data_IF_260120739281
#
_entry.id   IF_260120739281
#
_cell.length_a   1.000
_cell.length_b   1.000
_cell.length_c   1.000
_cell.angle_alpha   90.00
_cell.angle_beta   90.00
_cell.angle_gamma   90.00
#
_symmetry.space_group_name_H-M   'P 1'
#
loop_
_entity.id
_entity.type
_entity.pdbx_description
1 polymer ?
#
# COMPACT_ATOMS: atom_id res chain seq x y z
N UNK A 1 -31.57 15.84 1.09
CA UNK A 1 -30.22 16.82 0.90
C UNK A 1 -28.70 15.96 1.45
N UNK A 2 -27.85 15.79 0.46
CA UNK A 2 -26.60 15.20 0.88
C UNK A 2 -25.61 16.34 1.30
N UNK A 3 -25.01 16.93 2.60
CA UNK A 3 -24.66 18.11 3.05
C UNK A 3 -23.24 18.42 1.96
N UNK A 4 -23.26 19.85 1.61
CA UNK A 4 -21.73 20.05 0.33
C UNK A 4 -20.67 19.41 0.43
N UNK A 5 -20.53 19.14 2.33
CA UNK A 5 -19.20 19.25 2.56
C UNK A 5 -19.21 17.56 2.55
N UNK A 6 -19.99 16.75 2.43
CA UNK A 6 -19.77 15.49 2.28
C UNK A 6 -19.45 14.98 0.51
N UNK A 7 -20.08 15.60 0.25
CA UNK A 7 -19.94 15.58 -1.62
C UNK A 7 -18.34 15.84 -1.79
N UNK A 8 -17.81 16.89 -1.01
CA UNK A 8 -16.61 17.49 -1.39
C UNK A 8 -14.77 16.51 -0.85
N UNK A 9 -16.10 15.61 0.54
CA UNK A 9 -15.17 15.30 0.77
C UNK A 9 -15.00 13.62 0.45
N UNK A 10 -16.03 12.82 -0.46
CA UNK A 10 -15.84 12.02 -1.64
C UNK A 10 -14.59 11.90 -2.46
N UNK A 11 -15.32 13.34 -3.18
CA UNK A 11 -14.02 14.09 -4.13
C UNK A 11 -12.48 13.91 -3.68
N UNK A 12 -12.75 14.56 -3.11
CA UNK A 12 -11.37 14.29 -2.34
C UNK A 12 -10.47 13.21 -1.64
N UNK A 13 -11.31 12.29 -1.19
CA UNK A 13 -10.95 11.27 -0.67
C UNK A 13 -10.81 9.69 -2.01
N UNK A 14 -11.65 10.45 -2.89
CA UNK A 14 -11.82 9.42 -4.05
C UNK A 14 -10.33 9.76 -4.70
N UNK A 15 -10.22 10.94 -5.28
CA UNK A 15 -8.66 11.36 -6.07
C UNK A 15 -7.44 10.93 -5.18
N UNK A 16 -7.32 10.90 -3.89
CA UNK A 16 -6.39 10.61 -2.76
C UNK A 16 -6.00 9.32 -3.09
N UNK A 17 -7.02 8.18 -2.61
CA UNK A 17 -7.24 7.13 -2.88
C UNK A 17 -6.59 6.44 -3.81
N UNK A 18 -7.24 6.46 -5.44
CA UNK A 18 -7.27 6.54 -6.30
C UNK A 18 -6.08 6.88 -7.10
N UNK A 19 -5.34 8.28 -7.08
CA UNK A 19 -3.91 8.22 -7.54
C UNK A 19 -3.01 7.88 -6.79
N UNK A 20 -2.73 7.75 -5.47
CA UNK A 20 -1.61 6.67 -4.37
C UNK A 20 -1.39 5.27 -5.26
N UNK A 21 -3.25 4.61 -5.02
CA UNK A 21 -3.30 3.45 -5.51
C UNK A 21 -2.52 3.43 -7.09
N UNK A 22 -3.40 4.25 -8.13
CA UNK A 22 -2.98 3.82 -9.18
C UNK A 22 -1.17 3.92 -9.49
N UNK A 23 -0.56 4.92 -8.61
CA UNK A 23 1.06 5.52 -8.56
C UNK A 23 1.47 4.11 -8.30
N UNK A 24 1.48 3.60 -7.09
CA UNK A 24 1.77 2.30 -6.66
C UNK A 24 1.40 1.14 -7.76
N UNK A 25 0.97 0.67 -7.65
CA UNK A 25 0.10 -0.08 -8.77
C UNK A 25 0.49 -0.41 -9.98
N UNK A 26 1.10 1.13 -10.45
CA UNK A 26 1.86 1.29 -11.94
C UNK A 26 2.86 0.58 -11.84
N UNK A 27 4.10 1.49 -11.02
CA UNK A 27 5.03 1.13 -10.59
C UNK A 27 5.54 -0.70 -10.34
N UNK A 28 4.48 -1.08 -9.17
CA UNK A 28 4.44 -2.58 -8.59
C UNK A 28 4.91 -3.25 -10.39
N UNK A 29 3.60 -3.14 -10.99
CA UNK A 29 3.31 -3.68 -12.10
C UNK A 29 4.58 -3.41 -13.08
N UNK A 30 4.99 -2.75 -13.34
CA UNK A 30 6.45 -2.50 -14.42
C UNK A 30 7.74 -2.67 -13.42
N UNK A 31 7.79 -3.16 -11.63
CA UNK A 31 8.75 -3.66 -11.74
C UNK A 31 8.79 -5.40 -12.07
N UNK A 32 7.82 -6.09 -11.97
CA UNK A 32 7.51 -7.28 -12.64
C UNK A 32 7.68 -7.41 -13.81
N UNK A 33 7.91 -6.60 -14.49
CA UNK A 33 8.98 -6.52 -16.28
C UNK A 33 9.40 -5.65 -16.52
N UNK A 34 10.56 -5.79 -15.98
CA UNK A 34 11.80 -5.26 -15.58
C UNK A 34 12.09 -4.90 -17.35
N UNK A 35 11.93 -5.41 -18.20
CA UNK A 35 12.75 -5.56 -19.80
C UNK A 35 11.69 -4.74 -20.66
N UNK A 36 10.28 -4.39 -20.26
CA UNK A 36 9.71 -3.71 -20.76
C UNK A 36 8.25 -2.32 -20.34
N UNK A 37 9.68 -1.85 -18.75
CA UNK A 37 8.77 -1.23 -17.57
C UNK A 37 8.26 -0.15 -18.51
N UNK A 38 8.57 0.93 -19.31
CA UNK A 38 7.26 2.33 -19.61
C UNK A 38 6.30 1.74 -20.71
N UNK A 39 6.71 0.35 -21.36
CA UNK A 39 5.39 -0.31 -22.19
C UNK A 39 4.45 -0.29 -20.99
N UNK A 40 4.60 -1.46 -19.81
CA UNK A 40 4.11 -1.65 -18.85
C UNK A 40 3.00 -0.58 -18.01
N UNK A 41 3.72 0.95 -18.13
CA UNK A 41 3.15 1.80 -17.40
C UNK A 41 2.53 2.77 -18.05
N UNK A 42 2.62 2.46 -18.94
CA UNK A 42 1.74 3.35 -20.17
C UNK A 42 0.48 2.66 -20.37
N UNK A 43 0.63 1.04 -20.14
CA UNK A 43 -0.79 0.31 -20.25
C UNK A 43 -1.39 0.26 -18.85
N UNK A 44 -0.80 -0.20 -17.95
CA UNK A 44 -1.42 0.09 -16.54
C UNK A 44 -1.46 1.53 -16.08
N UNK A 45 -1.32 2.71 -16.79
CA UNK A 45 -2.09 3.80 -16.21
C UNK A 45 -3.24 4.06 -17.32
N UNK A 46 -3.55 3.27 -18.19
CA UNK A 46 -4.76 3.18 -19.09
C UNK A 46 -6.00 2.51 -18.34
N UNK A 47 -4.95 1.58 -18.01
CA UNK A 47 -6.36 0.42 -17.58
C UNK A 47 -7.02 0.77 -15.90
N UNK A 48 -5.81 1.66 -14.90
CA UNK A 48 -6.36 2.34 -13.90
C UNK A 48 -7.60 3.28 -13.89
N UNK A 49 -7.01 3.90 -15.33
CA UNK A 49 -8.10 4.89 -15.45
C UNK A 49 -9.27 4.47 -15.52
N UNK A 50 -9.65 3.59 -16.75
CA UNK A 50 -10.75 2.80 -17.78
C UNK A 50 -11.22 2.76 -16.14
N UNK A 51 -11.16 1.86 -14.83
CA UNK A 51 -12.01 0.86 -14.24
C UNK A 51 -12.85 2.34 -13.40
N UNK A 52 -12.22 3.28 -13.53
CA UNK A 52 -12.93 4.08 -12.57
C UNK A 52 -14.07 4.96 -13.36
N UNK A 53 -13.79 5.23 -14.84
CA UNK A 53 -14.48 5.52 -15.80
C UNK A 53 -15.94 4.86 -15.58
N UNK A 54 -15.63 3.45 -15.86
CA UNK A 54 -16.39 2.24 -15.81
C UNK A 54 -17.05 1.73 -14.53
N UNK A 55 -16.68 2.27 -13.90
CA UNK A 55 -17.49 1.95 -12.44
C UNK A 55 -18.53 2.92 -11.81
N UNK A 56 -17.75 4.40 -12.51
CA UNK A 56 -18.93 6.06 -12.28
C UNK A 56 -19.56 5.29 -13.66
N UNK A 57 -19.68 4.97 -14.76
CA UNK A 57 -20.76 4.77 -15.84
C UNK A 57 -21.07 3.91 -15.57
N UNK A 58 -21.39 2.65 -14.99
CA UNK A 58 -22.15 1.65 -14.67
C UNK A 58 -22.86 2.29 -13.80
N UNK A 59 -22.46 2.34 -12.74
CA UNK A 59 -23.49 2.90 -11.78
C UNK A 59 -24.75 4.37 -12.21
N UNK A 60 -23.98 5.02 -13.12
CA UNK A 60 -25.08 5.98 -13.85
C UNK A 60 -26.26 5.28 -14.72
N UNK A 61 -25.70 4.53 -15.24
CA UNK A 61 -27.04 3.69 -16.36
C UNK A 61 -27.23 2.35 -15.80
N UNK A 62 -27.23 1.77 -14.88
CA UNK A 62 -27.51 0.36 -14.24
C UNK A 62 -28.80 0.14 -15.03
N UNK A 63 -30.03 0.75 -14.75
CA UNK A 63 -31.24 0.05 -15.34
C UNK A 63 -31.25 0.49 -16.77
N UNK A 64 -30.65 1.38 -17.62
CA UNK A 64 -30.43 1.32 -19.30
C UNK A 64 -29.78 0.58 -19.52
N UNK A 65 -29.09 -0.62 -19.17
CA UNK A 65 -27.83 -1.72 -19.67
C UNK A 65 -28.27 -2.70 -19.53
N UNK A 66 -28.35 -3.33 -20.62
CA UNK A 66 -28.35 -4.86 -21.14
C UNK A 66 -27.91 -6.13 -20.17
N UNK A 67 -28.49 -6.79 -19.67
CA UNK A 67 -27.55 -7.71 -19.03
C UNK A 67 -26.10 -8.56 -19.06
N UNK A 68 -26.01 -8.19 -20.64
CA UNK A 68 -24.45 -9.14 -20.82
C UNK A 68 -24.07 -7.82 -21.22
N UNK A 69 -23.84 -6.63 -21.38
CA UNK A 69 -23.12 -5.78 -21.04
C UNK A 69 -22.68 -5.21 -19.56
N UNK A 70 -23.97 -4.84 -19.02
CA UNK A 70 -23.88 -5.09 -17.41
C UNK A 70 -22.36 -5.87 -16.44
N UNK A 71 -22.73 -7.47 -17.24
CA UNK A 71 -21.56 -8.79 -16.36
C UNK A 71 -20.68 -7.83 -17.26
N UNK A 72 -20.26 -7.73 -18.84
CA UNK A 72 -19.36 -7.51 -19.05
C UNK A 72 -18.39 -6.27 -18.03
N UNK A 73 -18.84 -5.42 -17.98
CA UNK A 73 -18.72 -4.24 -16.69
C UNK A 73 -18.18 -4.64 -15.65
N UNK A 74 -19.02 -5.47 -15.25
CA UNK A 74 -18.76 -5.68 -13.39
C UNK A 74 -18.06 -6.28 -13.95
N UNK A 75 -17.58 -7.36 -14.60
CA UNK A 75 -16.20 -8.63 -14.16
C UNK A 75 -15.08 -7.79 -14.94
N UNK A 76 -15.31 -6.79 -15.80
CA UNK A 76 -13.87 -5.65 -16.37
C UNK A 76 -13.66 -5.07 -15.63
N UNK A 77 -14.41 -4.36 -14.05
CA UNK A 77 -14.03 -3.67 -13.12
C UNK A 77 -13.11 -4.48 -11.72
N UNK A 78 -14.00 -5.72 -11.67
CA UNK A 78 -13.44 -6.73 -10.89
C UNK A 78 -11.66 -7.13 -11.57
N UNK A 79 -11.55 -7.60 -12.25
CA UNK A 79 -10.35 -8.17 -13.24
C UNK A 79 -9.14 -6.80 -12.71
N UNK A 80 -9.98 -5.55 -13.51
CA UNK A 80 -8.72 -4.74 -13.38
C UNK A 80 -8.87 -4.45 -11.99
N UNK A 81 -9.86 -4.33 -10.87
CA UNK A 81 -9.37 -4.11 -9.23
C UNK A 81 -8.14 -5.39 -8.95
N UNK A 82 -7.82 -6.52 -9.94
CA UNK A 82 -7.17 -7.30 -9.22
C UNK A 82 -6.58 -7.29 -10.04
N UNK A 83 -5.67 -6.73 -11.31
CA UNK A 83 -4.75 -6.03 -11.32
C UNK A 83 -4.05 -5.17 -10.65
N UNK A 84 -4.64 -3.83 -9.86
CA UNK A 84 -4.31 -2.93 -9.38
C UNK A 84 -4.05 -3.20 -8.32
N UNK A 85 -4.56 -4.21 -7.47
CA UNK A 85 -4.30 -4.87 -6.22
C UNK A 85 -3.09 -5.56 -6.55
N UNK A 86 -2.51 -6.69 -7.37
CA UNK A 86 -1.36 -7.59 -8.15
C UNK A 86 -0.27 -6.26 -8.14
N UNK A 87 -0.41 -5.15 -9.11
CA UNK A 87 0.59 -3.46 -9.18
C UNK A 87 0.90 -3.33 -7.22
N UNK A 88 -0.04 -3.05 -6.46
CA UNK A 88 0.17 -2.38 -5.52
C UNK A 88 1.28 -3.66 -4.56
N UNK A 89 0.81 -5.19 -5.13
CA UNK A 89 1.42 -6.04 -4.12
C UNK A 89 2.50 -5.77 -4.61
N UNK A 90 3.13 -5.55 -6.01
CA UNK A 90 4.38 -6.25 -6.56
C UNK A 90 5.37 -4.65 -5.91
N UNK A 91 4.89 -3.30 -5.69
CA UNK A 91 5.04 -2.80 -5.23
C UNK A 91 5.56 -2.23 -3.89
N UNK A 92 4.57 -3.00 -3.33
CA UNK A 92 5.10 -3.31 -1.76
C UNK A 92 6.40 -4.38 -1.19
N UNK A 93 6.25 -5.44 -2.08
CA UNK A 93 6.70 -6.87 -1.83
C UNK A 93 8.17 -6.67 -2.50
N UNK A 94 8.57 -5.51 -3.47
CA UNK A 94 9.54 -5.12 -4.09
C UNK A 94 10.33 -4.13 -2.92
N UNK A 95 9.99 -3.28 -2.43
CA UNK A 95 10.56 -2.80 -1.56
C UNK A 95 10.74 -3.68 -0.26
N UNK A 96 10.05 -4.55 0.40
CA UNK A 96 10.33 -5.16 1.24
C UNK A 96 11.41 -6.09 1.07
N UNK A 97 11.57 -6.64 -0.39
CA UNK A 97 12.89 -7.69 -0.84
C UNK A 97 13.93 -6.72 -1.18
N UNK A 98 13.77 -5.58 -1.03
CA UNK A 98 14.87 -4.56 -1.54
C UNK A 98 15.49 -4.68 -0.22
N UNK A 99 14.70 -3.90 0.86
CA UNK A 99 14.90 -3.88 2.61
C UNK A 99 15.63 -5.18 3.04
N UNK A 100 15.61 -6.62 2.71
CA UNK A 100 15.73 -7.50 3.09
C UNK A 100 16.78 -8.05 2.80
N UNK A 101 16.81 -7.85 1.43
CA UNK A 101 18.31 -8.36 0.73
C UNK A 101 19.41 -7.42 0.41
N UNK A 102 19.37 -5.96 1.25
CA UNK A 102 20.21 -5.38 1.36
C UNK A 102 20.80 -5.45 2.99
N UNK A 103 19.89 -6.08 4.00
CA UNK A 103 20.12 -6.60 5.16
C UNK A 103 21.33 -8.09 5.20
N UNK A 104 21.02 -8.79 4.33
CA UNK A 104 21.12 -9.76 4.39
C UNK A 104 22.78 -10.05 3.65
N UNK A 105 22.73 -8.93 2.40
CA UNK A 105 24.18 -8.81 2.12
C UNK A 105 25.46 -8.32 3.32
N UNK A 106 24.81 -7.28 3.88
CA UNK A 106 25.51 -6.96 4.86
C UNK A 106 25.58 -7.50 5.87
N UNK A 107 25.07 -8.81 6.23
CA UNK A 107 25.16 -9.67 7.10
C UNK A 107 26.26 -10.43 7.28
N UNK A 108 26.13 -10.88 5.44
CA UNK A 108 27.14 -11.70 4.83
C UNK A 108 28.43 -11.35 4.84
N UNK A 109 29.00 -9.53 4.43
CA UNK A 109 30.27 -8.98 4.59
C UNK A 109 30.66 -9.33 5.85
N UNK A 110 30.00 -8.68 6.51
CA UNK A 110 30.12 -8.82 8.13
C UNK A 110 30.62 -10.10 8.54
N UNK A 111 29.94 -11.31 8.31
CA UNK A 111 30.60 -12.56 8.49
C UNK A 111 31.81 -13.02 7.61
N UNK A 112 31.80 -12.50 6.46
CA UNK A 112 33.43 -13.04 5.60
C UNK A 112 34.17 -11.70 6.08
N UNK A 113 34.47 -10.56 7.01
CA UNK A 113 35.06 -9.94 7.42
C UNK A 113 35.56 -10.22 8.69
N UNK A 114 34.54 -10.97 9.34
CA UNK A 114 34.77 -11.52 10.95
C UNK A 114 35.59 -13.02 10.72
N UNK A 115 35.43 -13.81 9.29
CA UNK A 115 36.54 -15.19 9.32
C UNK A 115 37.41 -14.72 8.35
N UNK A 116 37.77 -13.78 8.00
CA UNK A 116 39.23 -12.78 7.48
C UNK A 116 40.02 -12.51 8.22
N UNK A 117 39.49 -11.96 9.77
CA UNK A 117 40.13 -11.68 10.97
C UNK A 117 40.47 -12.76 11.69
N UNK A 118 39.42 -13.89 12.36
CA UNK A 118 39.84 -15.60 12.62
C UNK A 118 41.20 -15.86 11.61
N UNK A 119 40.86 -15.91 10.54
CA UNK A 119 42.24 -16.12 9.75
C UNK A 119 43.34 -15.80 9.60
N UNK A 120 43.62 -14.15 10.19
CA UNK A 120 44.64 -13.12 10.82
C UNK A 120 44.96 -13.73 12.01
N UNK A 121 44.83 -13.86 12.70
CA UNK A 121 44.23 -14.10 13.70
C UNK A 121 45.16 -15.59 14.15
N UNK A 122 44.86 -16.32 13.88
CA UNK A 122 45.42 -17.85 13.47
C UNK A 122 46.78 -17.92 12.71
N UNK A 123 47.10 -17.35 12.11
CA UNK A 123 48.19 -17.09 11.49
C UNK A 123 49.30 -16.56 12.70
N UNK A 124 48.88 -15.44 13.21
CA UNK A 124 49.54 -14.56 14.35
C UNK A 124 49.65 -16.05 15.57
N UNK A 125 48.86 -16.42 16.08
CA UNK A 125 49.25 -17.46 17.04
C UNK A 125 49.94 -18.74 16.58
N UNK A 126 49.93 -19.08 14.95
CA UNK A 126 51.11 -20.14 14.19
C UNK A 126 51.98 -19.63 14.52
N UNK A 127 52.66 -18.37 13.98
CA UNK A 127 53.96 -18.26 13.88
C UNK A 127 54.13 -17.44 15.41
N UNK A 128 53.54 -17.13 16.01
CA UNK A 128 53.81 -17.35 18.10
C UNK A 128 53.90 -18.31 18.20
N UNK A 129 53.47 -19.87 18.21
CA UNK A 129 53.51 -21.08 18.79
C UNK A 129 55.11 -21.75 17.66
N UNK A 130 55.44 -21.32 16.62
CA UNK A 130 56.81 -21.39 16.05
C UNK A 130 57.75 -21.36 16.47
N UNK A 131 57.91 -19.89 17.44
CA UNK A 131 59.01 -19.32 18.30
C UNK A 131 59.34 -20.00 19.54
N UNK A 132 57.82 -20.33 20.11
CA UNK A 132 57.74 -21.22 21.40
C UNK A 132 58.36 -22.63 21.29
N UNK A 133 57.95 -23.41 20.53
CA UNK A 133 58.19 -24.45 20.26
C UNK A 133 60.05 -24.90 20.10
N UNK A 134 60.34 -23.84 19.89
CA UNK A 134 62.05 -23.70 19.83
C UNK A 134 62.71 -23.92 21.15
N UNK A 135 63.65 -24.68 21.53
CA UNK A 135 64.32 -25.13 23.46
C UNK A 135 64.58 -23.37 23.77
N UNK A 136 64.04 -23.86 25.00
CA UNK A 136 64.81 -22.41 25.62
C UNK A 136 66.46 -22.44 25.77
N UNK A 137 66.89 -23.55 25.86
CA UNK A 137 68.11 -23.28 25.58
C UNK A 137 69.47 -22.12 24.08
N UNK A 138 68.26 -22.54 23.36
CA UNK A 138 68.76 -21.83 21.93
C UNK A 138 67.90 -20.52 21.80
N UNK A 139 68.68 -19.64 22.82
CA UNK A 139 68.65 -18.38 22.99
C UNK A 139 68.54 -17.30 21.72
N UNK A 140 70.01 -17.64 21.26
CA UNK A 140 69.83 -16.71 19.95
C UNK A 140 68.81 -17.40 18.75
N UNK A 141 69.00 -18.32 18.69
CA UNK A 141 67.81 -18.65 17.23
C UNK A 141 66.88 -18.37 17.44
N UNK A 142 65.92 -18.20 19.17
CA UNK A 142 64.66 -17.68 19.23
C UNK A 142 64.61 -16.43 18.90
N UNK A 143 65.72 -15.33 19.47
CA UNK A 143 65.60 -14.17 19.19
C UNK A 143 65.88 -13.78 17.95
N UNK A 144 66.38 -14.59 16.66
CA UNK A 144 66.74 -14.07 15.91
C UNK A 144 65.20 -14.90 14.73
N UNK A 145 64.55 -15.68 14.90
CA UNK A 145 63.56 -16.28 14.43
C UNK A 145 61.89 -15.47 15.12
N UNK A 146 62.40 -14.60 16.21
CA UNK A 146 61.34 -13.60 16.72
C UNK A 146 61.51 -12.59 15.94
N UNK A 147 62.91 -12.22 15.35
CA UNK A 147 63.17 -10.99 14.73
C UNK A 147 62.86 -10.59 13.67
N UNK A 148 62.78 -12.12 12.87
CA UNK A 148 62.18 -11.84 11.70
C UNK A 148 60.88 -11.83 11.23
N UNK A 149 59.99 -12.88 12.09
CA UNK A 149 58.63 -12.37 12.07
C UNK A 149 57.74 -11.12 12.01
N UNK A 150 58.42 -10.43 13.42
CA UNK A 150 58.02 -9.62 14.20
C UNK A 150 56.94 -8.55 13.09
N UNK A 151 58.01 -8.05 11.51
CA UNK A 151 57.41 -7.45 10.56
C UNK A 151 55.70 -7.77 10.26
N UNK A 152 55.99 -9.12 10.16
CA UNK A 152 54.80 -9.85 9.63
C UNK A 152 53.65 -9.97 10.87
N UNK A 153 53.91 -10.27 12.19
CA UNK A 153 53.36 -10.21 13.10
C UNK A 153 52.15 -9.03 12.86
N UNK A 154 53.37 -7.53 13.01
CA UNK A 154 52.76 -6.25 13.02
C UNK A 154 52.00 -5.77 12.06
N UNK A 155 52.17 -6.52 10.68
CA UNK A 155 51.25 -6.36 9.53
C UNK A 155 50.30 -7.00 9.54
N UNK A 156 49.96 -8.25 9.89
CA UNK A 156 48.83 -8.65 9.94
C UNK A 156 48.01 -7.96 11.22
N UNK A 157 48.24 -7.26 12.64
CA UNK A 157 48.18 -7.19 13.98
C UNK A 157 47.11 -5.65 13.20
N UNK A 158 48.03 -4.66 12.33
CA UNK A 158 47.62 -3.58 11.32
C UNK A 158 46.05 -4.23 10.89
N UNK A 159 46.18 -5.47 9.79
CA UNK A 159 45.34 -5.54 8.89
C UNK A 159 43.92 -6.01 10.07
N UNK A 160 44.51 -6.77 11.07
CA UNK A 160 43.24 -6.97 12.30
C UNK A 160 42.63 -5.98 12.76
N UNK A 161 43.08 -4.62 12.65
CA UNK A 161 42.40 -3.44 13.30
C UNK A 161 41.55 -2.80 12.43
N UNK A 162 42.18 -2.89 10.93
CA UNK A 162 41.59 -2.27 9.58
C UNK A 162 40.06 -3.06 9.21
N UNK A 163 40.44 -4.23 9.80
CA UNK A 163 39.37 -5.20 9.73
C UNK A 163 37.77 -4.93 10.67
N UNK A 164 38.83 -4.64 11.77
CA UNK A 164 37.70 -4.45 12.88
C UNK A 164 37.01 -3.16 12.65
N UNK A 165 37.33 -2.15 12.55
CA UNK A 165 37.08 -0.84 11.79
C UNK A 165 35.78 -1.20 10.79
N UNK A 166 36.25 -1.72 9.94
CA UNK A 166 35.40 -2.62 8.88
C UNK A 166 33.81 -3.07 9.11
N UNK A 167 34.27 -3.94 10.57
CA UNK A 167 33.11 -4.80 10.81
C UNK A 167 32.30 -4.28 11.58
N UNK A 168 32.83 -2.68 12.40
CA UNK A 168 32.23 -2.45 13.45
C UNK A 168 31.39 -1.13 12.68
N UNK A 169 31.98 -0.50 11.65
CA UNK A 169 30.81 0.04 10.30
C UNK A 169 29.79 -1.00 9.90
N UNK A 170 29.99 -1.76 9.51
CA UNK A 170 28.80 -2.72 8.73
C UNK A 170 28.07 -3.50 9.76
N UNK A 171 28.85 -3.50 10.95
CA UNK A 171 27.22 -3.88 12.15
C UNK A 171 26.88 -2.72 12.96
N UNK A 172 26.95 -1.71 12.41
CA UNK A 172 26.18 -0.85 12.35
C UNK A 172 25.51 -0.32 11.56
N UNK A 173 25.31 -0.64 10.35
CA UNK A 173 24.55 -0.40 9.22
C UNK A 173 23.75 -1.78 9.63
N UNK A 174 24.09 -2.83 9.63
CA UNK A 174 23.31 -4.27 9.87
C UNK A 174 22.11 -3.74 10.87
N UNK A 175 22.66 -3.21 12.12
CA UNK A 175 21.63 -2.95 13.11
C UNK A 175 20.76 -1.21 12.24
N UNK A 176 21.52 -0.46 11.60
CA UNK A 176 19.96 0.38 10.66
C UNK A 176 19.44 -0.14 10.28
N UNK A 177 19.60 -1.28 8.93
CA UNK A 177 18.57 -2.21 8.15
C UNK A 177 17.73 -3.09 9.31
N UNK A 178 18.37 -3.70 10.17
CA UNK A 178 17.28 -4.46 11.16
C UNK A 178 16.31 -3.36 11.73
N UNK A 179 16.41 -2.40 12.14
CA UNK A 179 15.51 -1.28 12.36
C UNK A 179 14.21 -1.05 11.26
N UNK A 180 14.41 -1.23 10.30
CA UNK A 180 13.58 -1.07 8.95
C UNK A 180 12.91 -2.12 8.63
N UNK A 181 13.09 -3.55 8.96
CA UNK A 181 12.09 -4.59 9.11
C UNK A 181 12.15 -5.31 10.49
N UNK A 182 12.56 -4.61 11.74
CA UNK A 182 11.82 -4.89 13.19
C UNK A 182 10.29 -5.24 13.82
N UNK A 183 9.34 -4.38 12.93
CA UNK A 183 8.21 -4.47 13.43
C UNK A 183 7.85 -5.99 12.77
N UNK A 184 8.37 -5.68 11.25
CA UNK A 184 7.77 -7.12 10.97
C UNK A 184 8.05 -8.60 11.67
N UNK A 185 9.67 -8.79 11.51
CA UNK A 185 9.99 -9.46 12.80
C UNK A 185 9.23 -9.92 13.90
N UNK A 186 8.70 -8.99 14.76
CA UNK A 186 7.96 -9.02 16.09
C UNK A 186 6.95 -9.25 15.56
N UNK A 187 6.20 -9.33 14.74
CA UNK A 187 4.71 -10.02 14.48
C UNK A 187 4.88 -11.24 13.90
N UNK A 188 6.65 -11.47 12.81
CA UNK A 188 6.63 -13.13 12.61
C UNK A 188 7.13 -13.79 13.86
N UNK A 189 7.78 -13.16 14.85
CA UNK A 189 7.97 -13.95 16.08
C UNK A 189 6.21 -14.32 17.05
N UNK A 190 5.76 -13.35 16.77
CA UNK A 190 4.44 -13.23 17.82
C UNK A 190 3.64 -14.41 17.09
N UNK A 191 3.42 -14.77 15.74
CA UNK A 191 2.53 -15.87 15.01
C UNK A 191 3.27 -17.18 14.58
N UNK A 192 4.60 -17.05 15.12
CA UNK A 192 5.30 -18.26 14.52
C UNK A 192 5.28 -18.49 13.27
N UNK A 193 5.71 -17.56 12.31
CA UNK A 193 5.64 -17.69 10.86
C UNK A 193 7.05 -17.12 10.81
N UNK A 194 7.30 -17.20 9.08
CA UNK A 194 8.67 -16.65 8.43
C UNK A 194 8.01 -15.33 8.45
N UNK A 195 9.17 -14.54 8.44
CA UNK A 195 8.94 -12.86 7.94
C UNK A 195 8.45 -12.49 6.61
N UNK A 196 8.61 -13.09 5.73
CA UNK A 196 8.47 -13.58 4.05
C UNK A 196 6.66 -13.39 4.07
N UNK A 197 5.94 -14.68 4.84
CA UNK A 197 4.39 -15.08 4.75
C UNK A 197 4.11 -13.96 5.44
N UNK A 198 4.67 -13.35 6.79
CA UNK A 198 3.62 -12.16 7.41
C UNK A 198 3.81 -11.15 6.43
N UNK A 199 4.53 -10.64 5.61
CA UNK A 199 4.79 -9.67 4.72
C UNK A 199 3.74 -9.78 3.88
N UNK A 200 3.37 -11.28 2.99
CA UNK A 200 2.95 -11.41 2.39
C UNK A 200 1.38 -11.33 2.80
N UNK A 201 0.81 -11.49 3.36
CA UNK A 201 -0.24 -11.64 4.36
C UNK A 201 -0.91 -10.27 5.18
N UNK A 202 0.16 -9.39 5.02
CA UNK A 202 -0.46 -8.24 5.49
C UNK A 202 -0.44 -6.91 4.46
N UNK A 203 0.67 -7.13 3.49
CA UNK A 203 0.17 -6.85 1.82
C UNK A 203 -1.54 -7.02 1.12
N UNK A 204 -1.55 -8.52 1.61
CA UNK A 204 -2.85 -8.83 0.92
C UNK A 204 -4.18 -8.18 1.16
N UNK A 205 -4.01 -7.98 2.82
CA UNK A 205 -4.84 -7.20 4.20
C UNK A 205 -4.95 -5.92 3.43
N UNK A 206 -4.13 -5.36 3.18
CA UNK A 206 -3.82 -3.75 2.87
C UNK A 206 -4.68 -3.59 1.01
N UNK A 207 -4.52 -4.79 0.10
CA UNK A 207 -4.73 -4.70 -1.07
C UNK A 207 -6.33 -5.00 -1.25
N UNK A 208 -6.33 -5.85 -0.32
CA UNK A 208 -8.29 -6.38 -0.04
C UNK A 208 -9.07 -5.32 0.19
N UNK A 209 -8.47 -4.47 1.02
CA UNK A 209 -9.07 -3.42 1.65
C UNK A 209 -9.03 -1.88 0.79
N UNK A 210 -8.01 -1.82 0.09
CA UNK A 210 -7.92 -0.39 -0.41
C UNK A 210 -8.55 -0.37 -1.55
N UNK A 211 -8.57 -1.43 -2.33
CA UNK A 211 -9.19 -1.67 -3.81
C UNK A 211 -10.37 -1.25 -4.34
N UNK A 212 -11.53 -2.02 -3.27
CA UNK A 212 -12.32 -2.07 -3.34
C UNK A 212 -13.23 -0.70 -2.57
N UNK A 213 -12.39 -0.15 -1.54
CA UNK A 213 -12.67 1.11 -1.09
C UNK A 213 -12.60 2.39 -2.29
N UNK A 214 -11.27 2.19 -3.36
CA UNK A 214 -11.05 3.20 -4.29
C UNK A 214 -12.79 3.41 -5.00
N UNK A 215 -12.86 2.15 -5.42
CA UNK A 215 -14.41 2.11 -6.55
C UNK A 215 -15.23 2.46 -5.65
N UNK A 216 -15.64 2.06 -4.21
CA UNK A 216 -16.70 2.18 -3.68
C UNK A 216 -17.02 3.78 -3.31
N UNK A 217 -15.85 4.82 -3.03
CA UNK A 217 -15.46 6.00 -3.12
C UNK A 217 -16.15 6.90 -4.13
N UNK A 218 -15.50 6.15 -5.48
CA UNK A 218 -15.67 6.87 -7.01
C UNK A 218 -17.47 6.86 -7.15
N UNK A 219 -17.95 5.65 -6.82
CA UNK A 219 -19.64 5.06 -6.87
C UNK A 219 -20.28 6.05 -6.05
N UNK A 220 -20.04 6.38 -4.60
CA UNK A 220 -20.46 7.11 -3.99
C UNK A 220 -20.69 8.44 -4.08
N UNK A 221 -19.23 8.78 -5.13
CA UNK A 221 -18.95 10.38 -5.52
C UNK A 221 -20.17 10.35 -6.77
N UNK A 222 -20.34 9.53 -7.51
CA UNK A 222 -21.11 9.71 -8.66
C UNK A 222 -22.49 9.54 -8.02
N UNK A 223 -23.15 8.68 -7.45
CA UNK A 223 -24.69 8.96 -6.61
C UNK A 223 -24.89 10.21 -5.87
N UNK A 224 -23.89 10.62 -5.32
CA UNK A 224 -24.40 12.03 -4.19
C UNK A 224 -24.45 13.19 -5.31
N UNK A 225 -23.78 13.31 -6.14
CA UNK A 225 -23.54 14.13 -7.63
C UNK A 225 -24.77 13.76 -8.33
N UNK A 226 -25.23 13.02 -8.62
CA UNK A 226 -27.01 12.75 -9.25
C UNK A 226 -27.94 12.95 -8.39
N UNK A 227 -28.00 12.57 -7.08
CA UNK A 227 -29.11 12.86 -5.81
C UNK A 227 -29.35 14.69 -6.08
N UNK A 228 -28.03 15.48 -5.91
CA UNK A 228 -27.84 16.98 -5.61
C UNK A 228 -28.74 17.10 -6.99
N UNK A 229 -28.54 17.06 -8.22
CA UNK A 229 -28.74 17.39 -9.37
C UNK A 229 -30.47 16.94 -9.46
N UNK A 230 -30.90 16.08 -8.99
CA UNK A 230 -32.61 15.59 -8.80
C UNK A 230 -33.24 16.59 -8.26
N UNK A 231 -32.24 16.92 -7.12
CA UNK A 231 -32.71 18.13 -6.12
C UNK A 231 -33.14 19.33 -6.83
N UNK A 232 -31.97 19.88 -7.43
CA UNK A 232 -32.42 20.87 -7.78
C UNK A 232 -32.99 21.30 -8.90
N UNK A 233 -33.57 19.96 -9.83
CA UNK A 233 -34.83 20.04 -10.98
C UNK A 233 -36.07 19.82 -10.38
N UNK A 234 -36.36 19.94 -9.23
CA UNK A 234 -37.38 20.00 -8.49
C UNK A 234 -37.99 21.20 -8.46
N UNK A 235 -39.26 21.17 -9.24
CA UNK A 235 -39.71 23.27 -9.18
C UNK A 235 -40.25 23.59 -7.70
N UNK A 236 -40.25 24.44 -6.33
CA UNK A 236 -40.26 25.01 -5.29
C UNK A 236 -41.43 24.66 -5.43
N UNK A 237 -41.78 23.47 -3.99
CA UNK A 237 -43.45 23.36 -3.29
C UNK A 237 -44.29 24.69 -3.58
N UNK A 238 -45.11 24.83 -4.03
CA UNK A 238 -45.99 26.50 -3.40
C UNK A 238 -46.43 26.03 -2.37
N UNK A 239 -45.76 26.70 -1.27
CA UNK A 239 -46.38 27.07 -0.26
C UNK A 239 -47.87 26.48 -0.36
N UNK A 240 -49.02 25.85 -0.28
CA UNK A 240 -50.41 25.61 -0.67
C UNK A 240 -50.94 26.58 1.19
N UNK A 241 -51.09 28.07 1.10
CA UNK A 241 -51.97 28.49 1.77
C UNK A 241 -53.03 27.83 2.23
N UNK A 242 -53.29 27.45 3.52
CA UNK A 242 -54.59 26.79 3.99
C UNK A 242 -55.44 28.06 3.57
N UNK A 243 -56.87 26.92 2.66
CA UNK A 243 -57.95 27.69 2.08
C UNK A 243 -58.43 28.28 3.66
N UNK A 244 -59.24 29.42 3.98
CA UNK A 244 -59.61 29.27 5.15
C UNK A 244 -61.67 28.79 4.93
N UNK A 245 -61.54 27.55 5.48
CA UNK A 245 -62.95 26.98 5.57
C UNK A 245 -63.98 28.10 5.96
N UNK A 246 -64.48 28.94 5.48
CA UNK A 246 -65.75 29.69 5.72
C UNK A 246 -66.45 29.22 5.65
N UNK A 247 -67.51 28.54 6.75
CA UNK A 247 -68.29 28.12 7.20
C UNK A 247 -69.16 29.35 6.83
N UNK A 248 -70.55 29.12 5.52
CA UNK A 248 -71.47 29.82 5.77
C UNK A 248 -72.19 29.27 4.47
N UNK A 249 -73.14 28.31 4.86
CA UNK A 249 -73.74 27.46 4.13
C UNK A 249 -75.70 28.38 4.44
N UNK A 250 -75.36 29.75 3.26
CA UNK A 250 -76.88 30.57 3.37
C UNK A 250 -77.80 30.14 2.33
N UNK A 251 -78.40 29.04 2.55
CA UNK A 251 -79.64 28.86 2.01
C UNK A 251 -80.48 29.82 0.92
N UNK A 252 -80.11 29.80 -0.42
CA UNK A 252 -81.28 30.40 -1.37
C UNK A 252 -82.23 29.25 -1.51
N UNK A 253 -83.32 29.69 -0.91
CA UNK A 253 -84.38 28.59 -1.35
C UNK A 253 -85.08 28.80 -3.01
N UNK A 254 -85.23 27.69 -3.25
CA UNK A 254 -85.68 27.74 -5.18
C UNK A 254 -87.52 27.13 -4.85
N UNK A 255 -88.06 28.04 -4.99
CA UNK A 255 -89.36 28.49 -4.32
C UNK A 255 -90.08 27.18 -5.86
N UNK A 256 -91.03 26.38 -5.79
CA UNK A 256 -91.90 25.79 -6.81
C UNK A 256 -92.72 24.81 -5.86
N UNK A 257 -94.49 25.66 -5.33
CA UNK A 257 -94.86 24.93 -4.94
C UNK A 257 -96.30 25.20 -6.00
N UNK A 258 -96.79 24.29 -6.98
CA UNK A 258 -97.68 24.39 -7.82
C UNK A 258 -98.84 23.38 -6.88
N UNK A 259 -99.68 23.68 -6.02
CA UNK A 259 -101.39 22.87 -5.96
C UNK A 259 -101.93 23.77 -6.24
N UNK A 260 -103.02 23.71 -6.60
CA UNK A 260 -105.00 23.76 -7.18
C UNK A 260 -105.59 23.56 -5.78
N UNK A 261 -106.22 25.22 -5.95
CA UNK A 261 -107.57 24.61 -5.95
C UNK A 261 -108.61 25.71 -4.78
N UNK A 262 -108.97 26.53 -5.07
CA UNK A 262 -110.71 26.76 -4.34
C UNK A 262 -110.41 27.79 -3.31
N UNK A 263 -111.35 28.89 -3.31
CA UNK A 263 -112.25 29.52 -2.74
C UNK A 263 -112.49 30.79 -3.04
N UNK A 264 -113.57 31.40 -4.02
CA UNK A 264 -113.99 32.99 -4.07
C UNK A 264 -114.46 33.01 -5.71
#
# INVERSE_FOLDING_TARGET
MIALWCVIGLILSAISVSMLGAAFSIVGLAALFSGAATAVMLMAGSLELSKFVLAAYLHQRWNHLNAFLKTYLVSSVVILSAITSLGIFGFLSDAYQSASTALTAEAIKVSSLKTQQASARAEIDRLNKAVDEIPVTRVTKRIETRKEIEPGIAALTKQIESLQVQITQSDLHVIELNKKVGPLVFIAKAFNLEIDTVVKYLIMLFVSVFDPLAICLVIATSGALQSRREEKDQPPQTDSEPIPTGDNAEVVEMRFVDDKEAAG
#
